data_IF_905378138433
#
_entry.id   IF_905378138433
#
_cell.length_a   1.000
_cell.length_b   1.000
_cell.length_c   1.000
_cell.angle_alpha   90.00
_cell.angle_beta   90.00
_cell.angle_gamma   90.00
#
_symmetry.space_group_name_H-M   'P 1'
#
loop_
_entity.id
_entity.type
_entity.pdbx_description
1 polymer ?
#
# COMPACT_ATOMS: atom_id res chain seq x y z
N UNK A 1 -10.77 5.31 -8.86
CA UNK A 1 -9.68 3.45 -8.28
C UNK A 1 -9.28 3.19 -9.62
N UNK A 2 -8.44 1.79 -8.76
CA UNK A 2 -7.52 1.99 -10.47
C UNK A 2 -7.60 0.11 -10.22
N UNK A 3 -6.97 -0.61 -11.59
CA UNK A 3 -7.08 -1.90 -11.81
C UNK A 3 -6.03 -2.13 -12.71
N UNK A 4 -5.51 -3.26 -12.01
CA UNK A 4 -4.39 -3.53 -13.13
C UNK A 4 -3.68 -4.94 -13.16
N UNK A 5 -4.39 -5.68 -13.92
CA UNK A 5 -4.39 -7.47 -14.19
C UNK A 5 -3.70 -7.84 -15.77
N UNK A 6 -2.55 -8.19 -15.47
CA UNK A 6 -1.42 -8.84 -16.67
C UNK A 6 -2.32 -10.29 -16.73
N UNK A 7 -2.14 -11.06 -17.56
CA UNK A 7 -2.26 -12.96 -17.86
C UNK A 7 -1.53 -13.23 -18.00
N UNK A 8 -1.06 -14.48 -17.28
CA UNK A 8 0.02 -15.70 -17.90
C UNK A 8 -0.45 -16.28 -19.14
N UNK A 9 0.51 -16.59 -20.16
CA UNK A 9 0.43 -17.54 -21.14
C UNK A 9 0.48 -18.78 -20.34
N UNK A 10 -0.30 -19.99 -21.14
CA UNK A 10 -0.39 -21.06 -20.70
C UNK A 10 -0.16 -22.15 -21.70
N UNK A 11 -0.10 -21.51 -23.04
CA UNK A 11 0.19 -22.25 -24.63
C UNK A 11 1.58 -22.83 -24.32
N UNK A 12 2.59 -22.00 -23.94
CA UNK A 12 3.93 -21.87 -24.33
C UNK A 12 4.83 -23.17 -23.69
N UNK A 13 4.13 -24.07 -22.95
CA UNK A 13 4.97 -24.82 -21.90
C UNK A 13 4.12 -25.58 -21.46
N UNK A 14 3.23 -26.75 -22.64
CA UNK A 14 2.72 -28.19 -22.08
C UNK A 14 3.37 -29.17 -21.22
N UNK A 15 4.59 -28.10 -21.16
CA UNK A 15 5.64 -28.86 -19.76
C UNK A 15 5.43 -28.45 -18.63
N UNK A 16 4.93 -27.43 -18.35
CA UNK A 16 4.27 -26.41 -17.02
C UNK A 16 3.02 -26.60 -16.55
N UNK A 17 2.57 -28.31 -17.46
CA UNK A 17 1.20 -28.31 -16.48
C UNK A 17 1.46 -29.60 -16.69
N UNK A 18 2.83 -30.16 -16.96
CA UNK A 18 3.65 -31.66 -16.07
C UNK A 18 4.18 -31.59 -14.81
N UNK A 19 4.60 -30.60 -14.44
CA UNK A 19 5.66 -30.33 -13.18
C UNK A 19 4.35 -29.88 -12.19
N UNK A 20 4.31 -31.03 -11.01
CA UNK A 20 3.74 -30.20 -9.71
C UNK A 20 3.23 -28.84 -9.79
N UNK A 21 1.92 -29.04 -9.39
CA UNK A 21 0.89 -27.58 -9.38
C UNK A 21 1.01 -26.70 -8.09
N UNK A 22 2.45 -25.88 -8.27
CA UNK A 22 2.76 -25.30 -7.23
C UNK A 22 2.69 -24.18 -7.69
N UNK A 23 1.96 -23.60 -8.28
CA UNK A 23 1.69 -22.02 -9.25
C UNK A 23 1.31 -21.08 -8.19
N UNK A 24 1.70 -19.88 -7.95
CA UNK A 24 0.99 -18.54 -7.34
C UNK A 24 0.28 -17.37 -8.34
N UNK A 25 -1.03 -17.24 -8.03
CA UNK A 25 -1.66 -16.05 -8.39
C UNK A 25 -1.30 -15.15 -7.55
N UNK A 26 -0.96 -13.80 -7.43
CA UNK A 26 -0.85 -12.47 -6.91
C UNK A 26 -2.18 -12.10 -7.27
N UNK A 27 -3.26 -11.63 -5.22
CA UNK A 27 -4.09 -10.48 -5.80
C UNK A 27 -3.70 -9.45 -4.19
N UNK A 28 -3.64 -8.29 -4.76
CA UNK A 28 -3.94 -7.13 -4.02
C UNK A 28 -5.17 -6.56 -4.15
N UNK A 29 -5.47 -6.20 -2.92
CA UNK A 29 -7.06 -5.48 -2.54
C UNK A 29 -6.29 -4.35 -1.87
N UNK A 30 -6.44 -3.13 -2.19
CA UNK A 30 -6.19 -1.93 -1.81
C UNK A 30 -7.12 -1.17 -1.08
N UNK A 31 -7.18 -0.40 -0.15
CA UNK A 31 -8.18 0.63 0.75
C UNK A 31 -7.44 1.98 0.38
N UNK A 32 -7.63 3.22 0.16
CA UNK A 32 -6.97 4.11 0.13
C UNK A 32 -7.22 4.45 1.58
N UNK A 33 -6.26 5.52 1.95
CA UNK A 33 -5.80 6.23 3.39
C UNK A 33 -6.47 5.61 4.47
N UNK A 34 -6.25 4.09 4.57
CA UNK A 34 -6.66 3.64 6.03
C UNK A 34 -5.37 3.16 6.77
N UNK A 35 -5.90 3.54 8.03
CA UNK A 35 -4.25 3.15 8.90
C UNK A 35 -4.88 1.79 9.63
N UNK A 36 -3.47 1.51 10.12
CA UNK A 36 -4.03 0.18 10.84
C UNK A 36 -5.22 -0.12 11.69
N UNK A 37 -5.04 0.51 12.55
CA UNK A 37 -5.96 1.22 13.59
C UNK A 37 -7.63 1.75 12.94
N UNK A 38 -7.99 2.04 12.39
CA UNK A 38 -8.75 2.80 11.42
C UNK A 38 -9.15 1.40 10.76
N UNK A 39 -8.73 0.43 10.40
CA UNK A 39 -9.19 -1.03 9.62
C UNK A 39 -9.52 -1.44 11.17
N UNK A 40 -9.20 -1.81 12.09
CA UNK A 40 -9.48 -2.53 13.44
C UNK A 40 -10.96 -1.83 13.87
N UNK A 41 -11.25 -0.65 13.53
CA UNK A 41 -12.43 0.35 14.37
C UNK A 41 -13.67 -0.16 13.37
N UNK A 42 -13.41 0.27 12.07
CA UNK A 42 -14.42 0.66 11.14
C UNK A 42 -14.47 -0.57 10.45
N UNK A 43 -13.74 -1.46 10.05
CA UNK A 43 -13.79 -3.06 9.18
C UNK A 43 -13.63 -3.89 9.99
N UNK A 44 -14.39 -4.27 11.70
CA UNK A 44 -13.90 -5.54 12.66
C UNK A 44 -14.14 -6.86 12.05
N UNK A 45 -15.28 -6.48 10.93
CA UNK A 45 -15.62 -8.23 10.47
C UNK A 45 -14.76 -8.11 9.23
N UNK A 46 -14.39 -7.69 8.32
CA UNK A 46 -13.21 -8.15 7.76
C UNK A 46 -11.73 -8.41 8.69
N UNK A 47 -11.42 -7.85 9.27
CA UNK A 47 -10.25 -7.84 10.27
C UNK A 47 -10.28 -8.94 10.97
N UNK A 48 -11.40 -9.39 11.56
CA UNK A 48 -11.35 -10.38 12.24
C UNK A 48 -11.47 -11.86 11.26
N UNK A 49 -12.21 -11.82 10.17
CA UNK A 49 -12.34 -12.96 9.33
C UNK A 49 -10.44 -13.07 8.54
N UNK A 50 -10.14 -11.50 8.07
CA UNK A 50 -8.64 -12.31 7.91
C UNK A 50 -7.76 -12.99 8.71
N UNK A 51 -7.77 -12.64 10.33
CA UNK A 51 -7.16 -13.42 11.24
C UNK A 51 -7.45 -14.89 11.05
N UNK A 52 -8.65 -15.08 11.12
CA UNK A 52 -9.16 -16.40 11.40
C UNK A 52 -9.12 -17.41 10.23
N UNK A 53 -8.98 -16.78 8.87
CA UNK A 53 -8.03 -17.24 8.08
C UNK A 53 -6.65 -17.81 7.74
N UNK A 54 -6.15 -17.25 8.55
CA UNK A 54 -4.85 -17.02 8.92
C UNK A 54 -3.57 -16.21 7.98
N UNK A 55 -4.49 -14.81 7.79
CA UNK A 55 -3.80 -13.77 7.44
C UNK A 55 -2.51 -13.44 8.63
N UNK A 56 -1.85 -12.64 7.60
CA UNK A 56 -1.01 -12.74 8.52
C UNK A 56 -0.47 -10.77 8.63
N UNK A 57 -1.02 -9.89 9.87
CA UNK A 57 -0.90 -8.53 10.08
C UNK A 57 0.45 -8.07 9.90
N UNK A 58 0.99 -7.51 9.48
CA UNK A 58 2.13 -6.89 9.26
C UNK A 58 2.18 -5.36 10.26
N UNK A 59 2.54 -5.73 11.44
CA UNK A 59 2.25 -4.44 12.77
C UNK A 59 3.11 -3.11 12.27
N UNK A 60 4.36 -3.45 11.98
CA UNK A 60 5.26 -2.64 11.92
C UNK A 60 5.51 -2.04 10.43
N UNK A 61 4.48 -2.47 9.59
CA UNK A 61 4.41 -1.87 8.44
C UNK A 61 4.38 -0.12 8.13
N UNK A 62 5.30 0.23 7.93
CA UNK A 62 5.08 2.00 7.73
C UNK A 62 5.55 2.65 6.31
N UNK A 63 4.69 3.70 6.44
CA UNK A 63 4.38 4.18 4.87
C UNK A 63 6.06 5.16 4.19
N UNK A 64 6.62 5.29 3.18
CA UNK A 64 7.63 6.05 2.87
C UNK A 64 7.33 7.52 1.95
N UNK A 65 6.11 7.67 1.72
CA UNK A 65 6.00 8.83 1.44
C UNK A 65 4.35 9.75 1.59
N UNK A 66 4.24 10.78 1.29
CA UNK A 66 3.33 11.39 1.87
C UNK A 66 1.25 10.85 1.24
N UNK A 67 1.49 10.70 0.46
CA UNK A 67 0.33 10.13 -0.32
C UNK A 67 0.24 8.80 -1.33
N UNK A 68 -0.97 8.26 -1.76
CA UNK A 68 -0.70 7.10 -2.33
C UNK A 68 0.37 6.80 -3.42
N UNK A 69 0.97 7.93 -4.39
CA UNK A 69 1.45 8.01 -5.12
C UNK A 69 2.92 6.96 -5.13
N UNK A 70 3.97 8.12 -3.82
CA UNK A 70 5.23 7.42 -3.45
C UNK A 70 4.98 6.00 -2.92
N UNK A 71 3.69 5.90 -2.18
CA UNK A 71 3.87 5.00 -1.36
C UNK A 71 3.74 3.46 -2.34
N UNK A 72 2.33 3.30 -3.45
CA UNK A 72 2.17 2.30 -4.49
C UNK A 72 3.51 2.45 -5.28
N UNK A 73 4.09 3.47 -5.77
CA UNK A 73 5.51 3.23 -6.43
C UNK A 73 6.21 2.99 -6.19
N UNK A 74 6.50 3.01 -4.48
CA UNK A 74 7.86 1.80 -3.74
C UNK A 74 7.78 0.70 -3.79
N UNK A 75 5.77 0.04 -3.87
CA UNK A 75 5.90 -1.08 -3.72
C UNK A 75 5.58 -1.70 -5.04
N UNK A 76 5.65 -1.33 -6.46
CA UNK A 76 5.22 -1.50 -7.58
C UNK A 76 6.55 -1.52 -8.17
N UNK A 77 7.58 -0.75 -7.80
CA UNK A 77 8.90 -0.58 -8.49
C UNK A 77 10.08 -0.68 -7.65
N UNK A 78 10.13 -1.09 -6.62
CA UNK A 78 11.13 -1.17 -5.74
C UNK A 78 12.04 0.68 -5.54
N UNK A 79 11.41 1.35 -5.87
CA UNK A 79 12.37 2.92 -5.98
C UNK A 79 11.34 3.99 -5.45
N UNK A 80 12.34 5.09 -5.15
CA UNK A 80 11.52 6.29 -4.69
C UNK A 80 10.95 7.37 -6.08
N UNK A 81 9.76 8.48 -5.61
CA UNK A 81 9.67 9.30 -7.13
C UNK A 81 10.92 9.83 -7.79
N UNK A 82 11.81 9.78 -6.97
CA UNK A 82 13.16 11.11 -7.03
C UNK A 82 13.74 10.45 -8.24
N UNK A 83 14.12 8.88 -8.00
CA UNK A 83 15.01 8.06 -9.04
C UNK A 83 14.32 7.61 -9.71
N UNK A 84 12.85 7.39 -9.64
CA UNK A 84 12.20 7.40 -11.20
C UNK A 84 11.97 8.13 -11.95
N UNK A 85 11.75 9.85 -11.70
CA UNK A 85 12.12 10.89 -12.56
C UNK A 85 13.44 11.10 -13.42
N UNK A 86 14.51 10.60 -12.24
CA UNK A 86 15.69 10.79 -12.73
C UNK A 86 16.03 9.68 -14.19
N UNK A 87 15.45 8.60 -14.00
CA UNK A 87 15.26 7.26 -14.78
C UNK A 87 14.94 7.37 -16.08
N UNK A 88 13.58 7.58 -15.92
CA UNK A 88 12.12 6.84 -16.87
C UNK A 88 11.04 7.95 -17.15
N UNK A 89 10.96 9.13 -15.84
CA UNK A 89 9.88 10.25 -16.03
C UNK A 89 10.45 11.18 -15.55
N UNK A 90 11.43 11.94 -16.34
CA UNK A 90 11.97 12.91 -16.04
C UNK A 90 10.66 14.77 -15.84
N UNK A 91 9.83 14.10 -16.67
CA UNK A 91 8.67 15.33 -16.46
C UNK A 91 7.77 14.87 -16.80
N UNK A 92 6.61 16.09 -16.20
CA UNK A 92 4.85 15.13 -16.30
C UNK A 92 4.45 14.66 -17.34
N UNK A 93 5.36 15.20 -19.05
CA UNK A 93 5.01 14.81 -20.34
C UNK A 93 5.27 13.27 -20.46
N UNK A 94 6.30 12.72 -19.79
CA UNK A 94 6.54 11.60 -20.40
C UNK A 94 5.36 10.35 -19.34
N UNK A 95 5.85 9.00 -19.98
CA UNK A 95 4.72 8.30 -19.95
C UNK A 95 5.67 7.52 -19.09
N UNK A 96 4.80 6.41 -18.22
CA UNK A 96 5.52 5.24 -17.50
C UNK A 96 6.37 4.18 -17.93
N UNK A 97 5.71 4.06 -19.03
CA UNK A 97 5.98 2.64 -20.49
C UNK A 97 7.27 2.32 -19.83
N UNK A 98 8.11 2.75 -20.31
CA UNK A 98 10.13 2.64 -20.15
C UNK A 98 10.19 2.43 -18.24
N UNK A 99 9.62 2.67 -17.43
CA UNK A 99 10.34 2.25 -16.00
C UNK A 99 10.13 1.03 -15.60
N UNK A 100 10.65 0.56 -14.76
CA UNK A 100 11.60 -0.88 -14.22
C UNK A 100 10.17 -0.96 -12.96
N UNK A 101 8.97 -1.47 -13.58
CA UNK A 101 7.97 -2.15 -12.32
C UNK A 101 8.15 -3.24 -12.47
N UNK A 102 7.58 -3.86 -11.06
CA UNK A 102 7.37 -5.26 -11.11
C UNK A 102 6.63 -5.68 -12.51
N UNK A 103 5.45 -5.52 -12.93
CA UNK A 103 5.24 -5.90 -14.05
C UNK A 103 6.26 -6.49 -14.92
N UNK A 104 7.27 -5.82 -15.46
CA UNK A 104 8.09 -6.06 -16.22
C UNK A 104 8.42 -7.69 -15.96
N UNK A 105 9.15 -7.87 -14.60
CA UNK A 105 9.69 -8.91 -14.50
C UNK A 105 8.57 -9.92 -14.55
N UNK A 106 7.27 -9.83 -14.46
CA UNK A 106 6.10 -10.68 -14.65
C UNK A 106 5.53 -10.64 -16.11
N UNK A 107 5.61 -10.02 -16.90
CA UNK A 107 6.14 -10.23 -18.65
C UNK A 107 7.31 -11.30 -18.91
N UNK A 108 8.63 -10.78 -18.35
CA UNK A 108 9.73 -11.95 -18.35
C UNK A 108 8.92 -13.40 -18.24
N UNK A 109 8.42 -13.48 -16.84
CA UNK A 109 7.80 -14.95 -16.25
C UNK A 109 6.51 -15.39 -17.50
N UNK A 110 6.32 -14.93 -18.53
CA UNK A 110 5.42 -15.38 -19.33
C UNK A 110 3.97 -14.48 -19.43
N UNK A 111 4.12 -13.08 -18.82
CA UNK A 111 2.99 -12.70 -18.79
C UNK A 111 2.73 -11.88 -19.97
N UNK A 112 1.48 -11.71 -20.48
CA UNK A 112 1.42 -11.29 -22.18
C UNK A 112 1.73 -9.77 -22.13
N UNK A 113 0.64 -8.89 -21.25
CA UNK A 113 0.78 -7.43 -21.98
C UNK A 113 2.14 -6.63 -20.78
N UNK A 114 2.36 -5.81 -20.65
CA UNK A 114 2.44 -4.69 -19.83
C UNK A 114 1.39 -3.21 -20.45
N UNK A 115 0.91 -2.41 -19.86
CA UNK A 115 1.30 -3.04 -18.33
C UNK A 115 0.09 -3.96 -17.95
N UNK A 116 -1.31 -3.86 -18.82
CA UNK A 116 -2.35 -4.92 -17.93
C UNK A 116 -3.04 -5.05 -19.26
N UNK A 117 -3.80 -6.36 -18.93
CA UNK A 117 -4.66 -6.91 -20.36
C UNK A 117 -6.29 -6.39 -19.86
N UNK A 118 -5.82 -5.96 -18.23
CA UNK A 118 -7.86 -5.58 -17.81
C UNK A 118 -7.33 -4.47 -17.40
N UNK A 119 -8.03 -3.46 -17.68
CA UNK A 119 -7.87 -2.39 -17.12
C UNK A 119 -9.37 -1.12 -16.55
N UNK A 120 -10.03 -1.70 -15.60
CA UNK A 120 -11.14 -1.39 -14.89
C UNK A 120 -11.14 0.80 -14.89
N UNK A 121 -10.19 0.98 -14.70
CA UNK A 121 -10.37 2.36 -14.29
C UNK A 121 -10.74 2.80 -15.60
N UNK A 122 -10.06 2.98 -16.40
CA UNK A 122 -11.17 3.55 -17.78
C UNK A 122 -11.92 3.34 -18.19
N UNK A 123 -13.07 2.81 -18.00
CA UNK A 123 -14.25 2.49 -17.67
C UNK A 123 -14.66 3.55 -16.61
N UNK A 124 -14.45 3.08 -15.35
CA UNK A 124 -14.76 3.57 -13.91
C UNK A 124 -14.76 5.00 -14.28
N UNK A 125 -13.48 5.81 -14.60
CA UNK A 125 -13.09 7.07 -15.10
C UNK A 125 -14.26 7.71 -15.63
N UNK A 126 -14.94 7.30 -16.95
CA UNK A 126 -15.95 7.72 -18.07
C UNK A 126 -17.61 7.45 -17.32
N UNK A 127 -17.82 6.31 -16.42
CA UNK A 127 -18.53 6.27 -15.35
C UNK A 127 -18.86 7.50 -14.64
N UNK A 128 -17.51 7.73 -13.83
CA UNK A 128 -17.67 8.90 -12.71
C UNK A 128 -17.93 9.95 -13.37
N UNK A 129 -17.35 9.89 -14.64
CA UNK A 129 -17.92 11.71 -15.26
C UNK A 129 -18.99 11.57 -16.33
N UNK A 130 -19.76 10.59 -15.99
CA UNK A 130 -21.19 10.86 -16.81
C UNK A 130 -22.08 10.36 -15.88
N UNK A 131 -22.19 10.08 -14.72
CA UNK A 131 -23.37 9.26 -13.80
C UNK A 131 -22.66 9.16 -12.64
N UNK A 132 -21.73 9.99 -12.18
CA UNK A 132 -21.07 10.06 -11.14
C UNK A 132 -21.72 10.92 -10.24
N UNK A 133 -22.50 10.68 -8.27
CA UNK A 133 -22.77 11.82 -8.19
C UNK A 133 -22.46 11.57 -6.50
N UNK A 134 -23.21 11.88 -5.45
CA UNK A 134 -22.86 11.96 -4.05
C UNK A 134 -21.50 12.50 -3.80
N UNK A 135 -21.22 13.34 -4.78
CA UNK A 135 -19.67 14.09 -3.91
C UNK A 135 -19.36 14.50 -2.54
N UNK A 136 -18.26 13.75 -2.31
CA UNK A 136 -18.07 14.01 -0.60
C UNK A 136 -16.50 14.16 -0.76
N UNK A 137 -16.36 15.90 -0.82
CA UNK A 137 -14.88 16.46 -0.86
C UNK A 137 -14.44 15.35 -2.05
N UNK A 138 -13.27 14.98 -2.74
CA UNK A 138 -12.48 14.75 -3.30
C UNK A 138 -12.96 13.56 -4.26
N UNK A 139 -14.10 12.78 -3.44
CA UNK A 139 -14.49 11.50 -4.22
C UNK A 139 -16.26 11.51 -4.64
N UNK A 140 -16.22 10.45 -5.44
CA UNK A 140 -17.85 10.24 -5.94
C UNK A 140 -17.83 8.94 -5.20
N UNK A 141 -19.08 8.87 -4.03
CA UNK A 141 -19.56 7.68 -3.60
C UNK A 141 -20.48 6.95 -4.67
N UNK A 142 -21.48 7.46 -5.43
CA UNK A 142 -21.92 6.52 -6.05
C UNK A 142 -21.96 6.87 -7.82
N UNK A 143 -22.14 5.98 -8.30
CA UNK A 143 -22.48 6.08 -9.92
C UNK A 143 -23.88 5.61 -10.33
N UNK A 144 -24.90 6.73 -10.21
CA UNK A 144 -26.04 6.77 -10.93
C UNK A 144 -26.39 6.21 -9.68
N UNK A 145 -27.08 4.87 -9.53
CA UNK A 145 -27.96 4.47 -7.94
C UNK A 145 -26.98 3.43 -7.30
N UNK A 146 -25.74 3.40 -7.84
CA UNK A 146 -25.18 2.37 -7.07
C UNK A 146 -23.77 2.74 -6.47
N UNK A 147 -23.50 1.97 -5.46
CA UNK A 147 -22.23 2.06 -4.79
C UNK A 147 -21.05 1.93 -5.59
N UNK A 148 -20.27 3.35 -5.55
CA UNK A 148 -18.72 3.09 -6.39
C UNK A 148 -17.92 1.60 -5.83
N UNK A 149 -17.63 1.19 -4.39
CA UNK A 149 -16.92 0.38 -3.78
C UNK A 149 -17.66 -0.88 -4.33
N UNK A 150 -18.89 -0.98 -4.28
CA UNK A 150 -19.32 -2.27 -4.52
C UNK A 150 -19.48 -3.09 -6.11
N UNK A 151 -19.83 -1.88 -6.98
CA UNK A 151 -19.17 -2.02 -8.24
C UNK A 151 -17.65 -2.70 -8.71
N UNK A 152 -16.86 -1.88 -7.35
CA UNK A 152 -15.28 -2.30 -7.37
C UNK A 152 -15.60 -3.59 -7.31
N UNK A 153 -15.53 -4.16 -6.25
CA UNK A 153 -15.65 -5.70 -5.73
C UNK A 153 -16.21 -6.64 -6.64
N UNK A 154 -17.43 -6.16 -7.46
CA UNK A 154 -18.11 -7.08 -8.15
C UNK A 154 -17.50 -6.97 -9.72
N UNK A 155 -16.66 -6.03 -10.16
CA UNK A 155 -15.32 -6.28 -10.80
C UNK A 155 -14.55 -7.45 -10.78
N UNK A 156 -14.11 -7.26 -9.85
CA UNK A 156 -12.72 -7.65 -8.65
C UNK A 156 -13.32 -9.27 -8.92
N UNK A 157 -14.48 -9.46 -8.44
CA UNK A 157 -14.58 -11.08 -7.85
C UNK A 157 -15.44 -11.69 -9.14
N UNK A 158 -15.51 -11.05 -10.10
CA UNK A 158 -15.95 -11.36 -11.47
C UNK A 158 -14.52 -12.06 -12.22
N UNK A 159 -14.14 -11.09 -12.26
CA UNK A 159 -12.35 -10.94 -12.85
C UNK A 159 -11.61 -12.44 -11.89
N UNK A 160 -11.23 -12.59 -10.70
CA UNK A 160 -11.25 -13.54 -10.36
C UNK A 160 -12.12 -14.92 -10.68
N UNK A 161 -13.31 -14.85 -10.70
CA UNK A 161 -14.10 -15.97 -11.11
C UNK A 161 -13.36 -16.45 -12.33
N UNK A 162 -13.41 -15.55 -13.28
CA UNK A 162 -13.20 -16.10 -14.97
C UNK A 162 -11.75 -16.37 -15.03
N UNK A 163 -10.78 -15.94 -14.50
CA UNK A 163 -9.52 -16.55 -14.21
C UNK A 163 -9.40 -17.88 -13.72
N UNK A 164 -10.12 -18.09 -12.44
CA UNK A 164 -10.22 -19.53 -11.68
C UNK A 164 -10.93 -20.55 -13.49
N UNK A 165 -12.27 -20.58 -13.43
CA UNK A 165 -13.05 -21.05 -14.87
C UNK A 165 -12.19 -21.26 -15.87
N UNK A 166 -11.14 -20.26 -16.31
CA UNK A 166 -10.49 -20.80 -17.45
C UNK A 166 -8.57 -20.92 -17.74
N UNK A 167 -8.83 -21.27 -15.81
CA UNK A 167 -7.26 -22.06 -15.29
C UNK A 167 -6.03 -20.78 -15.97
N UNK A 168 -6.61 -19.80 -15.97
CA UNK A 168 -5.83 -18.38 -16.18
C UNK A 168 -4.85 -18.08 -14.72
N UNK A 169 -3.43 -17.88 -14.88
CA UNK A 169 -2.83 -17.29 -14.09
C UNK A 169 -2.81 -15.49 -14.09
N UNK A 170 -3.11 -15.11 -13.05
CA UNK A 170 -3.17 -13.45 -12.68
C UNK A 170 -2.11 -13.11 -11.67
N UNK A 171 -1.44 -11.44 -11.98
CA UNK A 171 -1.53 -10.65 -10.95
C UNK A 171 -2.69 -9.59 -10.71
N UNK A 172 -3.13 -9.62 -10.36
CA UNK A 172 -4.62 -8.77 -9.69
C UNK A 172 -4.34 -7.13 -9.02
N UNK A 173 -4.24 -6.01 -9.20
CA UNK A 173 -3.79 -5.09 -8.34
C UNK A 173 -5.19 -4.38 -8.12
N UNK A 174 -6.16 -4.53 -7.30
CA UNK A 174 -7.43 -3.66 -7.19
C UNK A 174 -7.77 -2.53 -6.06
N UNK A 175 -7.37 -1.54 -6.36
CA UNK A 175 -7.02 -0.32 -5.58
C UNK A 175 -8.70 0.54 -5.73
N UNK A 176 -9.01 0.69 -4.66
CA UNK A 176 -10.32 1.28 -3.77
C UNK A 176 -10.40 2.77 -2.99
N UNK A 177 -11.09 3.64 -3.46
CA UNK A 177 -10.38 4.76 -2.64
C UNK A 177 -12.12 5.60 -2.15
N UNK A 178 -13.28 5.06 -2.98
CA UNK A 178 -14.55 6.40 -2.79
C UNK A 178 -14.82 6.02 -1.35
N UNK A 179 -15.43 4.64 0.13
CA UNK A 179 -15.33 4.88 1.33
C UNK A 179 -14.36 5.25 2.17
N UNK A 180 -13.09 5.70 1.64
CA UNK A 180 -11.96 5.58 2.51
C UNK A 180 -11.04 6.56 2.74
N UNK A 181 -11.55 7.60 1.36
CA UNK A 181 -10.20 9.01 1.29
C UNK A 181 -10.24 9.80 2.08
N UNK A 182 -11.37 10.26 1.98
CA UNK A 182 -11.68 11.34 2.18
C UNK A 182 -12.27 11.40 4.07
N UNK A 183 -13.05 10.73 4.47
CA UNK A 183 -13.63 10.09 5.35
C UNK A 183 -13.34 9.05 6.75
N UNK A 184 -12.75 9.24 8.06
CA UNK A 184 -12.70 8.41 9.10
C UNK A 184 -13.26 7.26 9.01
N UNK A 185 -15.05 7.12 9.38
CA UNK A 185 -15.55 6.34 9.32
C UNK A 185 -16.40 6.02 8.97
N UNK A 186 -16.68 6.75 7.53
CA UNK A 186 -17.19 5.84 6.15
C UNK A 186 -16.32 4.50 5.77
N UNK A 187 -15.37 3.76 6.15
CA UNK A 187 -15.20 2.09 5.64
C UNK A 187 -15.95 1.89 6.65
N UNK A 188 -17.17 1.89 7.72
CA UNK A 188 -16.85 0.95 8.10
C UNK A 188 -18.89 0.45 7.18
N UNK A 189 -19.12 1.35 6.38
CA UNK A 189 -20.15 0.89 5.30
C UNK A 189 -20.01 -0.21 4.36
N UNK A 190 -19.01 -0.57 4.39
CA UNK A 190 -18.26 -1.51 3.59
C UNK A 190 -17.88 -2.77 4.03
N UNK A 191 -17.54 -2.78 5.56
CA UNK A 191 -17.03 -3.83 6.29
C UNK A 191 -18.14 -5.50 6.07
N UNK A 192 -19.09 -5.56 5.24
CA UNK A 192 -19.84 -6.35 5.02
C UNK A 192 -19.70 -7.00 3.99
N UNK A 193 -19.22 -5.78 3.27
CA UNK A 193 -19.42 -6.40 1.78
C UNK A 193 -17.59 -6.80 1.50
N UNK A 194 -17.08 -6.14 2.17
CA UNK A 194 -15.44 -6.60 2.20
C UNK A 194 -15.29 -7.94 2.97
N UNK A 195 -16.08 -8.08 3.99
CA UNK A 195 -16.01 -9.76 4.98
C UNK A 195 -16.71 -10.62 4.13
N UNK A 196 -17.91 -10.56 3.32
CA UNK A 196 -19.07 -11.34 1.86
C UNK A 196 -17.70 -11.95 0.80
N UNK A 197 -16.57 -10.78 0.77
CA UNK A 197 -15.82 -11.27 -0.67
C UNK A 197 -14.98 -11.52 0.14
N UNK A 198 -14.24 -11.44 1.14
CA UNK A 198 -12.95 -12.29 1.78
C UNK A 198 -13.79 -13.91 1.91
N UNK A 199 -14.71 -13.95 2.58
CA UNK A 199 -15.28 -15.45 2.89
C UNK A 199 -15.60 -15.88 1.47
N UNK A 200 -16.42 -15.67 0.45
CA UNK A 200 -16.11 -15.99 -1.00
C UNK A 200 -15.23 -16.58 -1.43
N UNK A 201 -14.23 -16.03 -1.46
CA UNK A 201 -12.76 -16.20 -2.03
C UNK A 201 -11.99 -17.55 -1.31
N UNK A 202 -12.27 -17.49 0.28
CA UNK A 202 -11.64 -18.58 0.69
C UNK A 202 -12.64 -19.90 0.75
N UNK A 203 -13.96 -19.49 0.56
CA UNK A 203 -14.69 -20.70 0.65
C UNK A 203 -14.93 -20.99 -0.48
N UNK A 204 -14.83 -20.59 -1.92
CA UNK A 204 -14.86 -20.83 -3.04
C UNK A 204 -13.49 -21.27 -3.76
N UNK A 205 -12.33 -21.53 -2.83
CA UNK A 205 -11.16 -22.06 -3.40
C UNK A 205 -10.59 -21.09 -3.92
N UNK A 206 -10.91 -19.89 -4.37
CA UNK A 206 -10.16 -18.62 -4.98
C UNK A 206 -8.42 -18.25 -4.34
N UNK A 207 -8.73 -18.38 -3.06
CA UNK A 207 -7.49 -18.33 -2.00
C UNK A 207 -6.64 -20.06 -1.83
N UNK A 208 -7.26 -20.95 -3.06
CA UNK A 208 -5.71 -22.33 -3.17
C UNK A 208 -4.41 -22.43 -3.55
N UNK A 209 -4.90 -21.15 -4.58
CA UNK A 209 -3.27 -20.85 -5.50
C UNK A 209 -3.23 -19.46 -5.55
N UNK A 210 -3.27 -18.75 -5.05
CA UNK A 210 -3.53 -16.87 -4.81
C UNK A 210 -3.01 -16.39 -3.09
N UNK A 211 -1.47 -15.83 -3.15
CA UNK A 211 -1.16 -14.98 -2.40
C UNK A 211 -1.97 -13.72 -2.52
N UNK A 212 -2.97 -13.77 -1.08
CA UNK A 212 -3.45 -12.41 -0.66
C UNK A 212 -2.71 -11.27 -0.04
N UNK A 213 -2.55 -10.27 -0.50
CA UNK A 213 -2.57 -8.49 0.00
C UNK A 213 -3.74 -7.58 -0.02
N UNK A 214 -3.91 -7.66 1.55
CA UNK A 214 -5.08 -6.94 1.64
C UNK A 214 -4.12 -5.99 2.45
N UNK A 215 -4.35 -4.23 1.93
CA UNK A 215 -3.62 -3.69 2.02
C UNK A 215 -3.96 -1.97 1.86
N UNK A 216 -3.32 -0.88 2.69
CA UNK A 216 -3.43 0.22 2.11
C UNK A 216 -1.73 1.32 2.24
N UNK A 217 -1.96 2.18 1.62
CA UNK A 217 -0.67 2.96 1.28
C UNK A 217 -0.40 4.22 2.21
N UNK A 218 -1.55 4.20 3.16
CA UNK A 218 -1.26 6.00 4.11
C UNK A 218 -2.53 5.78 5.11
N UNK A 219 -2.24 6.27 6.35
CA UNK A 219 -3.63 6.94 7.03
C UNK A 219 -4.53 7.75 6.08
N UNK A 220 -5.59 8.68 6.99
CA UNK A 220 -5.93 9.49 6.77
C UNK A 220 -5.20 10.84 6.65
N UNK A 221 -5.27 11.36 5.77
CA UNK A 221 -4.62 12.65 5.48
C UNK A 221 -5.46 14.18 6.14
N UNK A 222 -6.97 14.13 6.11
CA UNK A 222 -7.84 14.74 6.32
C UNK A 222 -8.71 14.97 7.08
N UNK A 223 -9.05 16.26 7.79
CA UNK A 223 -10.54 16.00 9.40
C UNK A 223 -8.90 16.38 10.37
N UNK A 224 -10.11 16.89 11.46
CA UNK A 224 -9.25 17.06 12.71
C UNK A 224 -7.80 15.80 13.12
N UNK A 225 -8.79 14.70 13.33
CA UNK A 225 -7.87 14.13 13.67
C UNK A 225 -6.25 14.05 13.38
N UNK A 226 -5.79 14.53 11.95
CA UNK A 226 -4.44 14.55 12.06
C UNK A 226 -4.18 15.58 12.73
N UNK A 227 -4.36 16.64 13.31
CA UNK A 227 -4.04 17.49 14.37
C UNK A 227 -3.19 17.10 15.60
N UNK A 228 -3.79 15.67 15.88
CA UNK A 228 -3.29 15.05 17.23
C UNK A 228 -2.06 14.31 16.68
N UNK A 229 -1.61 13.71 17.65
CA UNK A 229 -0.22 13.23 18.21
C UNK A 229 -0.86 11.50 17.45
N UNK A 230 -2.24 11.03 17.62
CA UNK A 230 -2.31 9.36 17.40
C UNK A 230 -2.82 10.04 15.64
N UNK A 231 -3.73 10.60 15.27
CA UNK A 231 -3.70 11.11 13.56
C UNK A 231 -2.22 11.09 13.10
N UNK A 232 -1.36 11.67 13.59
CA UNK A 232 -0.29 11.89 13.31
C UNK A 232 0.28 10.52 13.05
N UNK A 233 0.20 9.51 13.95
CA UNK A 233 1.01 8.10 13.63
C UNK A 233 -0.24 7.09 12.49
N UNK A 234 -1.24 7.73 13.02
CA UNK A 234 -1.78 6.71 12.08
C UNK A 234 -1.89 6.79 10.80
N UNK A 235 -1.31 8.17 10.21
CA UNK A 235 -1.40 8.87 8.97
C UNK A 235 -0.26 7.99 8.23
N UNK A 236 0.98 7.66 9.33
CA UNK A 236 1.93 6.55 8.63
C UNK A 236 2.28 5.13 8.90
N UNK A 237 0.95 4.64 9.65
CA UNK A 237 0.71 3.34 9.73
C UNK A 237 -0.19 2.34 9.06
N UNK A 238 -0.30 2.49 7.72
CA UNK A 238 -1.51 1.75 7.21
C UNK A 238 -1.74 0.17 7.79
N UNK A 239 -2.24 -0.52 6.97
CA UNK A 239 -2.70 -1.54 7.50
C UNK A 239 -1.65 -2.26 6.41
N UNK A 240 -1.54 -3.93 6.52
CA UNK A 240 -1.06 -4.27 5.53
C UNK A 240 -1.47 -6.04 6.16
N UNK A 241 -2.47 -6.90 5.62
CA UNK A 241 -2.59 -8.46 5.45
C UNK A 241 -1.59 -8.95 4.37
N UNK A 242 -1.10 -10.62 4.92
CA UNK A 242 -0.73 -11.14 3.86
C UNK A 242 -1.08 -12.67 4.42
N UNK A 243 -1.56 -13.32 3.43
CA UNK A 243 -2.52 -14.46 3.24
C UNK A 243 -1.63 -15.23 2.06
N UNK A 244 -1.13 -16.62 2.62
CA UNK A 244 -0.38 -17.20 1.99
C UNK A 244 -1.12 -18.71 1.63
N UNK A 245 -1.37 -19.35 0.95
CA UNK A 245 -1.99 -20.94 0.62
C UNK A 245 -1.46 -21.60 1.67
N UNK A 246 -2.25 -22.76 2.04
CA UNK A 246 -2.51 -23.50 3.13
C UNK A 246 -1.20 -24.39 2.87
N UNK A 247 -1.04 -24.73 1.41
CA UNK A 247 0.31 -26.06 0.64
C UNK A 247 1.36 -25.28 0.81
N UNK A 248 1.65 -23.94 0.70
CA UNK A 248 2.40 -22.82 0.76
C UNK A 248 3.43 -22.91 1.88
N UNK A 249 2.15 -22.22 2.93
CA UNK A 249 2.96 -22.43 3.93
C UNK A 249 3.41 -24.14 4.83
N UNK A 250 2.61 -25.07 4.13
CA UNK A 250 3.55 -26.35 4.68
C UNK A 250 4.90 -26.83 4.30
N UNK A 251 4.96 -26.58 2.89
CA UNK A 251 5.95 -26.66 2.17
C UNK A 251 6.87 -25.69 2.22
N UNK A 252 6.43 -24.21 2.52
CA UNK A 252 7.66 -23.11 2.71
C UNK A 252 7.72 -22.83 3.94
N UNK A 253 7.56 -24.26 5.10
CA UNK A 253 7.37 -23.54 6.32
C UNK A 253 8.60 -22.01 6.99
N UNK A 254 9.53 -22.43 6.71
CA UNK A 254 10.84 -21.53 7.12
C UNK A 254 10.32 -19.85 6.12
N UNK A 255 10.11 -19.36 5.65
CA UNK A 255 9.93 -18.85 4.73
C UNK A 255 8.32 -17.92 5.32
N UNK A 256 7.11 -19.42 5.45
CA UNK A 256 6.24 -18.24 6.58
C UNK A 256 6.62 -17.56 8.24
N UNK A 257 7.49 -18.69 8.24
CA UNK A 257 8.00 -18.36 9.95
C UNK A 257 8.60 -16.81 9.77
N UNK A 258 9.28 -16.54 8.44
CA UNK A 258 10.33 -15.15 8.26
C UNK A 258 9.22 -14.50 8.52
N UNK A 259 7.45 -14.73 7.50
CA UNK A 259 6.32 -13.75 7.20
C UNK A 259 6.33 -13.29 8.91
N UNK A 260 5.83 -14.31 9.68
CA UNK A 260 5.17 -13.92 11.36
C UNK A 260 6.07 -13.16 12.03
N UNK A 261 7.69 -13.79 11.93
CA UNK A 261 8.53 -12.69 12.41
C UNK A 261 9.01 -11.11 12.56
N UNK A 262 8.58 -10.96 11.33
CA UNK A 262 8.95 -9.74 9.92
C UNK A 262 7.47 -9.09 10.25
N UNK A 263 6.61 -9.45 10.73
CA UNK A 263 5.08 -8.78 10.79
C UNK A 263 5.02 -8.48 12.22
N UNK A 264 6.23 -8.57 12.94
CA UNK A 264 6.39 -7.50 14.34
C UNK A 264 7.70 -6.20 14.58
N UNK A 265 8.49 -6.27 12.82
CA UNK A 265 9.18 -5.62 12.11
C UNK A 265 9.01 -4.55 11.62
N UNK A 266 9.85 -2.93 11.50
CA UNK A 266 10.08 -1.82 10.52
C UNK A 266 9.97 -2.52 9.14
N UNK A 267 8.78 -2.86 8.51
CA UNK A 267 8.46 -2.87 7.00
C UNK A 267 8.31 -1.80 5.91
N UNK A 268 8.32 -2.07 4.77
CA UNK A 268 8.05 -0.83 3.91
C UNK A 268 7.42 -1.41 2.68
N UNK A 269 6.77 -0.36 1.80
CA UNK A 269 6.44 -0.62 0.12
C UNK A 269 7.65 -1.38 -0.23
N UNK A 270 9.06 -1.00 -0.07
CA UNK A 270 10.14 -1.79 -0.93
C UNK A 270 10.53 -2.98 -0.17
N UNK A 271 10.48 -3.43 0.85
CA UNK A 271 9.99 -4.76 1.13
C UNK A 271 8.97 -5.79 0.47
N UNK A 272 7.75 -4.90 0.39
CA UNK A 272 6.36 -5.55 -0.30
C UNK A 272 6.70 -5.63 -1.65
N UNK A 273 7.81 -4.96 -2.63
CA UNK A 273 8.22 -4.68 -3.81
C UNK A 273 9.37 -6.50 -3.80
N UNK A 274 10.27 -6.04 -3.18
CA UNK A 274 11.11 -7.66 -2.89
C UNK A 274 10.13 -8.86 -2.70
N UNK A 275 9.11 -8.83 -1.97
CA UNK A 275 8.43 -9.65 -1.66
C UNK A 275 7.29 -10.22 -3.20
N UNK A 276 6.99 -9.32 -3.69
CA UNK A 276 6.35 -9.60 -5.44
C UNK A 276 7.36 -10.20 -6.20
N UNK A 277 8.78 -9.67 -6.19
CA UNK A 277 10.02 -10.17 -7.19
C UNK A 277 9.99 -11.82 -6.74
N UNK A 278 10.39 -11.70 -5.30
CA UNK A 278 10.70 -13.18 -4.66
C UNK A 278 9.03 -14.18 -5.13
N UNK A 279 8.53 -14.02 -4.99
CA UNK A 279 7.10 -14.52 -5.38
C UNK A 279 7.47 -15.32 -6.57
N UNK A 280 7.82 -14.30 -7.37
CA UNK A 280 8.15 -14.84 -9.29
C UNK A 280 8.73 -16.21 -9.75
N UNK A 281 9.66 -16.70 -8.51
CA UNK A 281 10.66 -17.63 -8.08
C UNK A 281 10.73 -18.49 -7.29
N UNK A 282 9.98 -18.43 -6.60
CA UNK A 282 10.16 -19.41 -5.44
C UNK A 282 11.28 -20.53 -4.93
N UNK A 283 11.21 -20.77 -6.16
CA UNK A 283 12.68 -22.12 -5.87
C UNK A 283 13.98 -21.41 -5.56
N UNK A 284 14.31 -20.07 -6.28
CA UNK A 284 15.52 -19.36 -6.02
C UNK A 284 15.66 -18.66 -4.44
N UNK A 285 14.52 -18.87 -3.72
CA UNK A 285 14.18 -18.30 -2.30
C UNK A 285 15.45 -19.19 -1.51
N UNK A 286 17.31 -18.64 -1.60
CA UNK A 286 17.66 -19.35 -0.91
C UNK A 286 16.97 -19.44 1.19
N UNK A 287 16.78 -20.58 1.32
CA UNK A 287 16.22 -20.42 2.77
C UNK A 287 17.01 -21.18 3.68
N UNK A 288 18.61 -20.96 3.39
CA UNK A 288 19.44 -20.72 4.45
C UNK A 288 20.33 -19.53 3.92
N UNK A 289 20.10 -18.89 3.42
CA UNK A 289 21.08 -17.10 3.82
C UNK A 289 20.34 -16.60 4.75
N UNK A 290 20.21 -16.96 6.02
CA UNK A 290 20.27 -15.72 7.00
C UNK A 290 21.56 -14.37 6.79
N UNK A 291 22.16 -14.27 5.57
CA UNK A 291 22.87 -13.20 5.10
C UNK A 291 21.68 -12.07 5.30
N UNK A 292 22.24 -11.23 6.35
CA UNK A 292 21.36 -9.34 6.64
C UNK A 292 21.81 -8.95 4.98
N UNK A 293 20.61 -8.75 4.60
CA UNK A 293 20.46 -8.24 3.22
C UNK A 293 20.50 -6.89 3.91
N UNK A 294 21.43 -5.85 3.83
CA UNK A 294 21.55 -4.23 3.91
C UNK A 294 20.44 -3.37 3.14
N UNK A 295 19.95 -4.76 1.73
CA UNK A 295 19.30 -3.59 1.12
C UNK A 295 18.30 -2.94 1.89
N UNK A 296 18.01 -1.43 0.96
CA UNK A 296 16.25 -1.09 1.23
C UNK A 296 15.28 -1.46 1.80
N UNK A 297 15.00 -2.47 0.15
CA UNK A 297 13.69 -3.08 0.55
C UNK A 297 14.35 -5.06 1.05
N UNK A 298 14.05 -5.62 1.82
CA UNK A 298 14.03 -6.96 2.04
C UNK A 298 12.44 -8.10 1.51
N UNK A 299 12.49 -8.59 0.79
CA UNK A 299 11.26 -9.49 1.18
C UNK A 299 10.93 -10.08 2.40
N UNK A 300 9.39 -9.63 2.37
CA UNK A 300 9.28 -10.02 3.92
C UNK A 300 9.16 -11.95 4.29
N UNK A 301 9.27 -12.84 3.22
CA UNK A 301 9.67 -13.84 3.26
C UNK A 301 11.16 -14.02 3.55
N UNK A 302 11.53 -13.95 3.45
CA UNK A 302 12.96 -13.97 4.09
C UNK A 302 13.33 -13.21 5.82
N UNK A 303 14.45 -13.41 5.98
CA UNK A 303 14.91 -12.78 7.28
C UNK A 303 15.49 -11.46 7.27
N UNK A 304 14.45 -10.58 8.09
CA UNK A 304 14.59 -9.04 8.23
C UNK A 304 15.49 -8.92 9.72
N UNK A 305 16.63 -8.05 9.69
CA UNK A 305 17.20 -7.57 10.81
C UNK A 305 16.09 -6.64 11.73
N UNK A 306 16.36 -6.90 13.19
CA UNK A 306 15.66 -6.67 14.02
C UNK A 306 16.36 -5.08 14.09
N UNK A 307 17.36 -4.65 13.91
CA UNK A 307 18.27 -3.52 14.04
C UNK A 307 18.15 -2.40 13.04
N UNK A 308 17.33 -2.93 11.79
CA UNK A 308 17.28 -2.01 10.95
C UNK A 308 16.14 -0.82 11.22
N UNK A 309 16.80 0.72 10.88
CA UNK A 309 16.89 2.01 11.27
C UNK A 309 15.57 2.62 10.29
N UNK A 310 15.32 3.57 10.56
CA UNK A 310 13.88 4.78 9.63
C UNK A 310 15.02 5.01 7.77
N UNK A 311 16.71 5.32 8.59
CA UNK A 311 17.29 5.60 7.38
C UNK A 311 17.73 4.38 6.52
N UNK A 312 17.98 2.87 7.25
CA UNK A 312 18.31 2.05 6.06
C UNK A 312 17.40 1.07 5.42
N UNK A 313 15.85 1.55 5.80
CA UNK A 313 15.10 1.14 4.80
C UNK A 313 14.45 2.53 3.96
N UNK A 314 15.12 3.54 4.18
CA UNK A 314 14.75 4.82 3.22
C UNK A 314 13.61 5.11 3.48
N UNK A 315 13.09 5.73 4.53
CA UNK A 315 12.18 6.39 4.72
C UNK A 315 12.67 7.57 5.31
N UNK A 316 11.91 8.38 4.92
CA UNK A 316 12.53 9.99 5.11
C UNK A 316 11.71 10.09 6.81
N UNK A 317 13.03 10.98 7.24
CA UNK A 317 12.16 11.58 8.80
C UNK A 317 11.11 11.79 8.98
N UNK A 318 10.56 12.50 8.47
CA UNK A 318 9.48 13.02 8.81
C UNK A 318 8.59 12.07 8.61
N UNK A 319 8.14 10.77 7.86
CA UNK A 319 7.75 9.73 7.74
C UNK A 319 8.03 8.71 8.65
N UNK A 320 9.04 8.32 9.47
CA UNK A 320 10.12 7.54 10.79
C UNK A 320 9.18 7.90 12.09
N UNK A 321 8.11 6.44 12.28
CA UNK A 321 7.90 5.85 13.40
C UNK A 321 8.21 5.75 14.74
N UNK A 322 9.60 5.60 14.37
CA UNK A 322 10.09 4.82 15.41
C UNK A 322 10.78 6.03 16.13
N UNK A 323 10.49 7.32 15.75
CA UNK A 323 10.61 8.68 16.44
C UNK A 323 9.56 8.76 17.73
N UNK A 324 10.39 9.51 18.62
CA UNK A 324 9.57 10.34 20.21
C UNK A 324 9.45 11.58 20.06
N UNK A 325 8.37 11.57 20.30
CA UNK A 325 7.68 13.38 20.67
C UNK A 325 8.20 13.77 21.83
N UNK A 326 8.40 14.89 21.90
CA UNK A 326 9.43 15.54 22.97
C UNK A 326 8.19 17.16 23.08
N UNK A 327 7.15 16.93 23.99
CA UNK A 327 7.08 18.66 24.72
C UNK A 327 8.14 19.50 24.72
N UNK A 328 8.20 21.07 24.12
CA UNK A 328 9.14 21.82 24.44
C UNK A 328 8.70 22.85 25.09
N UNK A 329 9.05 23.65 25.70
CA UNK A 329 8.74 24.66 26.75
C UNK A 329 8.64 25.85 25.62
N UNK A 330 7.59 25.95 25.11
CA UNK A 330 7.19 27.47 24.01
C UNK A 330 7.60 28.97 24.43
N UNK A 331 8.15 29.18 25.82
CA UNK A 331 8.55 30.40 26.87
C UNK A 331 10.28 30.15 25.91
N UNK A 332 10.87 28.92 25.90
CA UNK A 332 12.32 28.59 25.76
C UNK A 332 12.73 30.27 24.42
N UNK A 333 13.69 30.60 24.61
CA UNK A 333 14.28 31.85 23.92
C UNK A 333 14.79 31.04 22.83
N UNK A 334 15.22 30.16 22.46
CA UNK A 334 15.71 29.21 21.33
C UNK A 334 14.70 28.83 20.85
N UNK A 335 13.84 28.24 21.17
CA UNK A 335 12.55 27.67 20.31
C UNK A 335 11.78 29.20 19.74
N UNK A 336 11.77 30.28 20.26
CA UNK A 336 10.73 31.70 20.13
C UNK A 336 11.86 32.18 18.91
N UNK A 337 13.28 31.98 19.07
CA UNK A 337 14.13 32.77 17.94
C UNK A 337 14.21 31.60 16.36
N UNK A 338 13.82 30.07 16.68
CA UNK A 338 13.38 29.58 15.39
C UNK A 338 12.29 29.19 14.84
N UNK A 339 11.25 29.46 15.52
CA UNK A 339 10.07 30.08 14.89
C UNK A 339 9.95 30.79 14.14
N UNK A 340 10.53 32.01 14.94
CA UNK A 340 10.92 33.39 14.10
C UNK A 340 11.09 33.45 13.31
N UNK A 341 12.33 32.72 12.78
CA UNK A 341 13.36 32.48 11.96
C UNK A 341 12.49 31.73 10.72
N UNK A 342 11.84 30.44 11.01
CA UNK A 342 11.15 29.89 10.43
C UNK A 342 9.82 30.35 9.42
N UNK A 343 9.46 31.34 10.29
CA UNK A 343 8.07 31.81 9.88
C UNK A 343 8.47 33.20 8.88
N UNK A 344 9.36 34.22 9.27
CA UNK A 344 10.11 35.33 8.61
C UNK A 344 10.39 34.67 7.23
N UNK A 345 11.05 33.38 7.29
CA UNK A 345 11.88 32.64 6.22
C UNK A 345 10.68 32.21 5.20
N UNK A 346 9.47 31.57 5.75
CA UNK A 346 8.59 31.23 4.92
C UNK A 346 7.85 32.42 4.44
N UNK A 347 7.60 33.70 5.17
CA UNK A 347 6.80 35.10 4.44
C UNK A 347 8.17 35.52 3.74
N UNK A 348 9.50 35.35 3.33
CA UNK A 348 10.40 36.00 2.45
C UNK A 348 9.78 35.05 1.37
N UNK A 349 9.48 33.99 1.06
CA UNK A 349 9.07 32.84 0.20
C UNK A 349 7.73 33.58 -0.15
N UNK A 350 6.95 34.05 0.21
CA UNK A 350 5.52 34.09 0.29
C UNK A 350 5.57 35.69 -0.31
N UNK A 351 6.60 36.66 -0.13
CA UNK A 351 6.61 38.11 -0.65
C UNK A 351 6.44 38.21 -2.51
N UNK A 352 6.82 37.10 -3.00
CA UNK A 352 6.37 37.43 -4.23
C UNK A 352 4.58 36.82 -4.52
N UNK A 353 3.99 36.68 -3.94
CA UNK A 353 2.76 36.15 -4.02
C UNK A 353 2.07 37.10 -3.64
N UNK A 354 1.36 38.12 -3.90
CA UNK A 354 0.72 39.26 -3.48
C UNK A 354 -0.82 39.13 -2.60
N UNK A 355 -1.38 37.67 -3.11
CA UNK A 355 -2.30 37.76 -2.68
C UNK A 355 -2.38 36.29 -1.07
N UNK A 356 -0.98 36.14 -1.08
CA UNK A 356 -0.69 35.29 0.76
C UNK A 356 -0.47 36.03 1.37
N UNK A 357 -0.75 36.37 2.84
CA UNK A 357 -1.47 36.72 3.87
C UNK A 357 0.14 36.43 4.56
N UNK A 358 1.05 37.86 5.39
CA UNK A 358 1.54 37.37 6.49
C UNK A 358 1.67 36.62 7.45
N UNK A 359 2.25 35.27 7.61
CA UNK A 359 2.31 34.39 8.54
C UNK A 359 2.89 35.18 9.53
N UNK A 360 2.43 34.81 10.43
CA UNK A 360 2.76 35.31 12.04
C UNK A 360 2.75 34.39 13.21
N UNK A 361 2.99 33.93 14.32
CA UNK A 361 2.44 33.20 15.35
C UNK A 361 1.75 33.79 15.69
N UNK A 362 1.00 33.13 16.22
CA UNK A 362 -0.20 33.38 16.82
C UNK A 362 0.02 32.37 18.27
N UNK A 363 -0.16 32.61 19.35
CA UNK A 363 0.61 31.76 20.51
C UNK A 363 -0.16 30.64 20.70
N UNK A 364 0.30 29.79 20.20
CA UNK A 364 -0.22 28.20 20.86
C UNK A 364 0.62 27.52 19.69
N UNK A 365 2.12 27.33 19.65
CA UNK A 365 2.83 26.38 19.30
C UNK A 365 2.44 25.29 20.18
N UNK A 366 1.36 24.40 20.21
CA UNK A 366 0.76 23.72 21.66
C UNK A 366 1.80 22.52 21.57
N UNK A 367 2.91 22.21 20.40
CA UNK A 367 3.66 20.99 20.15
C UNK A 367 4.58 21.44 19.31
N UNK A 368 5.87 21.40 19.42
CA UNK A 368 7.38 21.16 18.55
C UNK A 368 8.04 20.26 18.51
N UNK A 369 7.48 19.48 17.39
CA UNK A 369 8.63 17.98 17.37
C UNK A 369 10.08 18.03 17.02
N UNK A 370 11.00 17.96 18.21
CA UNK A 370 12.05 17.72 17.79
C UNK A 370 12.65 16.19 16.93
N UNK A 371 12.93 16.12 16.39
CA UNK A 371 13.74 14.48 15.83
C UNK A 371 14.74 13.70 17.13
N UNK A 372 14.52 13.26 17.87
CA UNK A 372 15.49 12.58 18.87
C UNK A 372 15.21 11.10 17.63
N UNK A 373 16.71 11.07 17.10
CA UNK A 373 17.51 9.59 16.86
C UNK A 373 17.34 8.63 18.47
N UNK A 374 16.64 7.32 18.22
CA UNK A 374 16.29 6.70 19.77
C UNK A 374 17.88 6.02 19.77
#
# INVERSE_FOLDING_TARGET
>A
MFVFVPIKNLSDTQKDLDKNDDYLNILVIGLDSISRLNFHRQMPKSVNYLKQIGAVEMIGYNKIGENTFPNVLAALAGRHIEEIQKDCWPTDNHHFDNCSFVWMDYKQKGFKKQPTDYGYNYFDREAMRRIGNTAFENVQLCQGARWVHKEHLKYMTNFIRTMKENSLKYFGFFWENSISHDDLNLPRIGDDDYYAVFKYLKENGHLNNTVLFVMSDHGIRWGGIRSTFQGMMEERLPFLYVYLPEWYRHKYQQLYNNLQKNSLLLTTPFDLHETFVDLLNIENIDNNNNSINTSRGVSLLRGISEYRTCEDTGIVSHWCTCQKSVELDVNNQTIKTVANFCVNYINDLLSEYPKCADLKIVYQVQELWSIAKK
#
